data_IF_209799239352
#
_entry.id   IF_209799239352
#
_cell.length_a   1.000
_cell.length_b   1.000
_cell.length_c   1.000
_cell.angle_alpha   90.00
_cell.angle_beta   90.00
_cell.angle_gamma   90.00
#
_symmetry.space_group_name_H-M   'P 1'
#
loop_
_entity.id
_entity.type
_entity.pdbx_description
1 polymer ?
#
# COMPACT_ATOMS: atom_id res chain seq x y z
N UNK A 1 11.82 8.72 18.84
CA UNK A 1 11.62 7.96 17.58
C UNK A 1 10.13 6.95 17.58
N UNK A 2 8.87 7.05 17.58
CA UNK A 2 8.10 6.34 17.34
C UNK A 2 8.26 4.42 17.32
N UNK A 3 7.74 3.88 18.52
CA UNK A 3 8.58 2.46 18.27
C UNK A 3 7.24 1.63 17.08
N UNK A 4 8.11 0.71 16.19
CA UNK A 4 7.40 0.30 14.84
C UNK A 4 5.66 -0.27 15.24
N UNK A 5 5.64 -0.84 16.60
CA UNK A 5 4.64 -1.29 16.89
C UNK A 5 3.20 -0.71 16.99
N UNK A 6 3.80 1.03 17.82
CA UNK A 6 2.82 1.77 18.31
C UNK A 6 2.06 2.32 16.48
N UNK A 7 2.97 2.20 15.86
CA UNK A 7 2.60 2.78 14.16
C UNK A 7 1.77 1.91 13.77
N UNK A 8 1.70 0.62 13.71
CA UNK A 8 1.45 -0.73 13.23
C UNK A 8 -0.30 -0.84 13.55
N UNK A 9 -0.10 -0.52 15.53
CA UNK A 9 -1.27 -0.63 15.71
C UNK A 9 -2.00 0.86 15.44
N UNK A 10 -1.98 1.67 15.29
CA UNK A 10 -2.36 3.05 14.96
C UNK A 10 -2.89 2.39 12.96
N UNK A 11 -1.96 1.91 12.28
CA UNK A 11 -2.89 1.48 10.95
C UNK A 11 -3.66 0.29 11.14
N UNK A 12 -3.69 -0.33 12.00
CA UNK A 12 -4.86 -1.90 12.63
C UNK A 12 -5.55 -0.81 12.93
N UNK A 13 -5.94 0.24 13.21
CA UNK A 13 -7.21 0.72 13.80
C UNK A 13 -8.28 1.52 12.66
N UNK A 14 -7.39 1.47 11.68
CA UNK A 14 -7.93 1.79 10.35
C UNK A 14 -8.69 1.02 9.59
N UNK A 15 -8.59 -0.50 10.38
CA UNK A 15 -9.65 -1.59 9.82
C UNK A 15 -9.41 -1.32 8.00
N UNK A 16 -8.07 -1.26 7.73
CA UNK A 16 -7.67 -0.87 6.31
C UNK A 16 -8.30 -2.31 5.13
N UNK A 17 -8.18 -3.40 5.67
CA UNK A 17 -7.87 -4.62 5.29
C UNK A 17 -9.43 -5.50 4.67
N UNK A 18 -10.96 -4.20 5.54
CA UNK A 18 -11.99 -4.48 4.86
C UNK A 18 -12.52 -3.02 4.23
N UNK A 19 -11.82 -1.93 3.74
CA UNK A 19 -11.85 -0.74 3.57
C UNK A 19 -11.25 -0.38 2.25
N UNK A 20 -12.18 0.22 1.42
CA UNK A 20 -11.88 0.40 -0.29
C UNK A 20 -10.45 1.38 -0.31
N UNK A 21 -9.63 0.66 -0.79
CA UNK A 21 -8.48 1.44 -1.62
C UNK A 21 -8.79 2.55 -2.43
N UNK A 22 -8.62 3.89 -2.19
CA UNK A 22 -8.91 4.70 -2.98
C UNK A 22 -7.83 5.26 -4.58
N UNK A 23 -6.81 4.82 -3.98
CA UNK A 23 -5.94 5.14 -4.50
C UNK A 23 -4.19 4.73 -4.15
N UNK A 24 -3.48 3.96 -5.41
CA UNK A 24 -2.30 3.00 -4.52
C UNK A 24 -1.01 3.40 -5.92
N UNK A 25 0.06 3.85 -4.66
CA UNK A 25 1.11 5.01 -5.83
C UNK A 25 2.45 4.35 -5.13
N UNK A 26 2.93 4.12 -6.56
CA UNK A 26 4.78 3.83 -6.33
C UNK A 26 5.44 5.01 -7.48
N UNK A 27 6.11 5.81 -6.44
CA UNK A 27 6.50 7.08 -7.27
C UNK A 27 7.89 6.17 -7.52
N UNK A 28 8.44 5.82 -6.48
CA UNK A 28 9.84 4.97 -6.55
C UNK A 28 9.98 3.42 -5.94
N UNK A 29 10.06 2.15 -6.31
CA UNK A 29 10.06 1.07 -6.10
C UNK A 29 11.07 1.42 -5.03
N UNK A 30 10.66 1.21 -3.99
CA UNK A 30 11.40 0.60 -2.76
C UNK A 30 11.71 2.44 -1.75
N UNK A 31 11.20 3.16 -2.28
CA UNK A 31 11.84 4.95 -1.47
C UNK A 31 10.46 5.23 -1.58
N UNK A 32 9.24 5.62 -2.51
CA UNK A 32 8.01 6.04 -2.17
C UNK A 32 7.32 5.29 -2.70
N UNK A 33 6.21 4.82 -1.65
CA UNK A 33 4.62 3.88 -2.02
C UNK A 33 3.90 5.04 -0.76
N UNK A 34 2.88 5.38 -1.39
CA UNK A 34 1.47 6.14 -0.84
C UNK A 34 0.64 5.34 -1.04
N UNK A 35 -0.85 5.02 -0.29
CA UNK A 35 -1.84 4.26 -0.06
C UNK A 35 -2.79 5.38 0.41
N UNK A 36 -3.41 5.53 -0.34
CA UNK A 36 -4.83 6.52 0.05
C UNK A 36 -6.18 5.34 0.22
N UNK A 37 -6.25 5.53 1.73
CA UNK A 37 -7.59 4.24 2.01
C UNK A 37 -8.71 5.34 2.22
N UNK A 38 -9.96 5.19 1.81
CA UNK A 38 -11.19 5.48 2.40
C UNK A 38 -11.56 5.29 3.77
N UNK A 39 -12.20 6.36 4.50
CA UNK A 39 -12.41 6.28 5.85
C UNK A 39 -13.89 6.76 5.90
N UNK A 40 -14.38 8.11 5.36
CA UNK A 40 -15.54 8.51 5.18
C UNK A 40 -15.77 9.43 4.12
N UNK A 41 -17.03 10.34 4.14
CA UNK A 41 -17.53 11.28 2.81
C UNK A 41 -16.78 12.38 2.99
N UNK A 42 -15.72 12.79 4.10
CA UNK A 42 -15.40 13.74 3.96
C UNK A 42 -13.83 14.14 4.63
N UNK A 43 -13.03 12.64 4.51
CA UNK A 43 -11.74 12.38 5.31
C UNK A 43 -11.30 10.99 4.33
N UNK A 44 -9.65 10.78 4.60
CA UNK A 44 -9.44 9.73 4.08
C UNK A 44 -8.13 9.27 4.66
N UNK A 45 -7.44 8.16 4.66
CA UNK A 45 -5.96 8.08 5.34
C UNK A 45 -4.92 8.04 4.21
N UNK A 46 -3.71 8.95 4.55
CA UNK A 46 -2.69 8.49 3.39
C UNK A 46 -1.92 7.93 3.84
N UNK A 47 -1.73 6.24 4.25
CA UNK A 47 -0.42 5.38 4.59
C UNK A 47 0.97 5.76 3.52
N UNK A 48 2.01 6.69 3.96
CA UNK A 48 2.91 6.60 3.27
C UNK A 48 4.63 5.62 3.72
N UNK A 49 5.14 5.14 2.46
CA UNK A 49 5.82 4.45 3.53
C UNK A 49 7.73 5.13 2.87
N UNK A 50 8.10 5.73 3.43
CA UNK A 50 9.47 6.52 3.14
C UNK A 50 10.58 5.62 3.24
N UNK A 51 11.63 5.74 2.72
CA UNK A 51 12.83 5.01 2.45
C UNK A 51 13.23 3.49 3.00
N UNK A 52 12.14 2.60 2.54
CA UNK A 52 11.91 1.12 2.82
C UNK A 52 13.26 0.71 2.69
N UNK A 53 14.12 0.10 3.59
CA UNK A 53 15.40 -0.47 3.08
C UNK A 53 15.44 -2.12 2.46
N UNK A 54 13.85 -2.45 2.34
CA UNK A 54 13.74 -3.51 2.14
C UNK A 54 12.04 -3.80 1.63
N UNK A 55 11.80 -4.34 0.44
CA UNK A 55 10.56 -4.23 0.03
C UNK A 55 10.21 -5.87 -0.02
N UNK A 56 9.06 -6.19 0.72
CA UNK A 56 9.22 -7.68 0.32
C UNK A 56 7.53 -8.08 -0.21
N UNK A 57 6.86 -8.02 -1.15
CA UNK A 57 5.57 -8.05 -1.32
C UNK A 57 5.21 -9.79 -2.06
N UNK A 58 4.53 -10.04 -0.78
CA UNK A 58 4.41 -11.51 -0.96
C UNK A 58 2.76 -11.27 -2.10
N UNK A 59 2.57 -11.89 -3.13
CA UNK A 59 0.46 -11.75 -4.15
C UNK A 59 0.49 -13.29 -4.31
N UNK A 60 -1.02 -13.59 -4.27
CA UNK A 60 -1.44 -14.94 -4.65
C UNK A 60 -1.95 -15.01 -5.88
N UNK A 61 -1.55 -13.97 -6.66
CA UNK A 61 -1.86 -13.80 -8.19
C UNK A 61 -1.53 -15.04 -8.95
N UNK A 62 -0.86 -16.20 -8.79
CA UNK A 62 -1.10 -17.92 -9.14
C UNK A 62 -2.34 -18.32 -9.07
N UNK A 63 -3.69 -17.24 -8.52
CA UNK A 63 -5.07 -17.83 -8.58
C UNK A 63 -5.35 -17.93 -10.02
N UNK A 64 -5.09 -16.77 -10.85
CA UNK A 64 -5.67 -16.32 -12.54
C UNK A 64 -4.26 -16.67 -13.05
N UNK A 65 -3.82 -17.73 -13.40
CA UNK A 65 -2.98 -18.16 -14.61
C UNK A 65 -2.68 -17.32 -15.86
N UNK A 66 -2.87 -16.10 -15.44
CA UNK A 66 -2.46 -15.16 -16.74
C UNK A 66 -0.91 -14.84 -16.57
N UNK A 67 0.26 -15.01 -17.73
CA UNK A 67 1.06 -14.76 -18.15
C UNK A 67 1.18 -12.74 -17.86
N UNK A 68 1.54 -12.08 -16.91
CA UNK A 68 2.04 -10.70 -17.14
C UNK A 68 2.75 -10.24 -17.72
N UNK A 69 1.95 -9.75 -18.53
CA UNK A 69 3.04 -8.95 -20.20
C UNK A 69 3.00 -7.99 -19.75
N UNK A 70 4.82 -7.00 -19.59
CA UNK A 70 5.04 -5.91 -18.95
C UNK A 70 5.07 -5.50 -20.97
N UNK A 71 4.22 -4.04 -21.00
CA UNK A 71 4.14 -3.25 -22.38
C UNK A 71 4.61 -1.83 -22.25
N UNK A 72 5.57 -1.69 -22.76
CA UNK A 72 6.35 -0.12 -22.00
C UNK A 72 5.06 0.85 -23.09
N UNK A 73 4.99 1.49 -22.38
CA UNK A 73 4.02 2.67 -23.35
C UNK A 73 4.57 4.48 -23.26
N UNK A 74 5.24 4.72 -24.72
CA UNK A 74 5.82 5.64 -25.12
C UNK A 74 5.04 6.91 -24.72
#
# INVERSE_FOLDING_TARGET
MEKIESLQEKIDKTEYWDIKILDFQINFLGDEVSMWIYNDADTSWRVSFLSCYKVSYETDATWRGRTVRMSRYR
#
